data_IF_580335287200
#
_entry.id   IF_580335287200
#
_cell.length_a   1.000
_cell.length_b   1.000
_cell.length_c   1.000
_cell.angle_alpha   90.00
_cell.angle_beta   90.00
_cell.angle_gamma   90.00
#
_symmetry.space_group_name_H-M   'P 1'
#
loop_
_entity.id
_entity.type
_entity.pdbx_description
1 polymer ?
#
# COMPACT_ATOMS: atom_id res chain seq x y z
N UNK A 1 -21.35 -11.30 -18.77
CA UNK A 1 -20.42 -11.78 -18.66
C UNK A 1 -19.48 -11.49 -17.61
N UNK A 2 -19.28 -11.64 -15.81
CA UNK A 2 -18.34 -10.75 -15.01
C UNK A 2 -17.14 -10.75 -15.46
N UNK A 3 -16.62 -9.92 -15.87
CA UNK A 3 -15.13 -9.70 -16.53
C UNK A 3 -13.90 -10.15 -15.27
N UNK A 4 -12.98 -11.13 -15.28
CA UNK A 4 -11.91 -11.09 -15.11
C UNK A 4 -10.81 -10.15 -15.39
N UNK A 5 -10.71 -9.69 -14.73
CA UNK A 5 -9.09 -8.45 -14.83
C UNK A 5 -7.94 -8.84 -14.17
N UNK A 6 -6.69 -8.99 -14.41
CA UNK A 6 -5.73 -9.04 -13.90
C UNK A 6 -4.65 -7.82 -14.51
N UNK A 7 -3.67 -7.00 -13.88
CA UNK A 7 -2.52 -6.32 -14.52
C UNK A 7 -1.29 -6.42 -14.47
N UNK A 8 -1.02 -7.93 -13.40
CA UNK A 8 0.44 -8.52 -13.42
C UNK A 8 1.23 -7.31 -12.93
N UNK A 9 0.82 -6.80 -12.10
CA UNK A 9 1.78 -5.59 -11.33
C UNK A 9 3.18 -7.02 -10.62
N UNK A 10 4.20 -6.46 -10.65
CA UNK A 10 5.21 -7.62 -10.04
C UNK A 10 5.07 -7.65 -8.60
N UNK A 11 6.25 -8.20 -7.81
CA UNK A 11 6.62 -7.90 -6.50
C UNK A 11 7.68 -7.47 -5.76
N UNK A 12 7.52 -6.96 -5.40
CA UNK A 12 9.18 -6.75 -4.43
C UNK A 12 9.35 -6.89 -2.88
N UNK A 13 9.74 -7.96 -3.18
CA UNK A 13 9.87 -8.28 -1.41
C UNK A 13 10.60 -7.68 -0.03
N UNK A 14 9.78 -6.92 0.52
CA UNK A 14 10.30 -5.54 1.38
C UNK A 14 11.29 -7.08 2.64
N UNK A 15 11.08 -8.00 2.52
CA UNK A 15 11.86 -8.36 3.30
C UNK A 15 13.01 -9.09 2.85
N UNK A 16 13.27 -9.12 1.58
CA UNK A 16 14.50 -9.01 0.53
C UNK A 16 15.49 -7.76 0.71
N UNK A 17 15.54 -6.68 1.60
CA UNK A 17 16.25 -6.08 1.58
C UNK A 17 15.82 -5.49 3.42
N UNK A 18 15.92 -6.21 4.31
CA UNK A 18 15.72 -6.07 5.26
C UNK A 18 14.72 -5.19 6.07
N UNK A 19 14.08 -4.55 5.12
CA UNK A 19 12.44 -3.34 5.30
C UNK A 19 11.54 -4.48 5.93
N UNK A 20 11.57 -4.50 7.04
CA UNK A 20 10.57 -5.60 7.93
C UNK A 20 9.31 -3.87 8.15
N UNK A 21 9.46 -2.69 7.73
CA UNK A 21 8.27 -2.19 7.77
C UNK A 21 7.84 -1.38 6.57
N UNK A 22 8.55 -1.70 5.37
CA UNK A 22 8.46 -1.52 3.83
C UNK A 22 7.63 -1.48 3.10
N UNK A 23 5.83 -2.03 3.40
CA UNK A 23 5.31 -2.06 2.66
C UNK A 23 4.98 -1.23 1.82
N UNK A 24 4.44 -0.10 2.03
CA UNK A 24 4.27 1.27 1.41
C UNK A 24 4.92 1.57 0.18
N UNK A 25 6.35 1.67 0.66
CA UNK A 25 7.23 1.58 -0.30
C UNK A 25 7.31 1.13 -1.28
N UNK A 26 7.61 -0.32 -1.16
CA UNK A 26 7.50 -1.50 -2.01
C UNK A 26 6.23 -1.28 -2.82
N UNK A 27 4.73 -1.39 -2.33
CA UNK A 27 3.65 -1.39 -2.80
C UNK A 27 3.68 0.00 -3.88
N UNK A 28 4.17 0.82 -3.57
CA UNK A 28 4.17 1.96 -4.58
C UNK A 28 5.22 1.82 -5.28
N UNK A 29 6.37 1.19 -4.99
CA UNK A 29 7.12 1.01 -6.61
C UNK A 29 6.74 -0.05 -7.33
N UNK A 30 5.92 -0.49 -7.21
CA UNK A 30 5.18 -2.03 -7.82
C UNK A 30 4.51 -1.43 -8.87
N UNK A 31 4.09 -0.44 -8.03
CA UNK A 31 2.84 0.60 -9.09
C UNK A 31 3.62 1.15 -10.08
N UNK A 32 4.47 2.06 -9.73
CA UNK A 32 5.34 2.49 -10.67
C UNK A 32 5.90 1.95 -11.98
N UNK A 33 6.67 0.60 -11.57
CA UNK A 33 7.50 -0.34 -12.37
C UNK A 33 6.23 -0.47 -13.51
N UNK A 34 4.84 -0.89 -12.70
CA UNK A 34 3.82 -1.50 -13.97
C UNK A 34 3.75 -0.27 -15.06
N UNK A 35 3.31 0.95 -14.23
CA UNK A 35 3.79 1.96 -15.24
C UNK A 35 4.32 2.53 -15.96
N UNK A 36 5.36 1.62 -16.23
CA UNK A 36 6.73 2.34 -16.89
C UNK A 36 7.48 3.44 -16.15
N UNK A 37 7.47 4.06 -15.31
CA UNK A 37 7.84 4.97 -14.29
C UNK A 37 8.58 4.71 -13.22
N UNK A 38 9.48 5.14 -13.08
CA UNK A 38 10.47 4.55 -12.17
C UNK A 38 11.23 3.66 -12.08
N UNK A 39 11.39 3.21 -13.24
CA UNK A 39 12.35 1.67 -13.48
C UNK A 39 13.49 1.31 -13.33
N UNK A 40 14.43 2.28 -13.29
CA UNK A 40 15.64 2.50 -12.93
C UNK A 40 15.71 2.85 -11.53
N UNK A 41 14.58 2.69 -10.64
CA UNK A 41 15.09 2.88 -9.37
C UNK A 41 14.97 1.57 -8.59
N UNK A 42 15.84 1.14 -7.88
CA UNK A 42 15.63 0.04 -7.06
C UNK A 42 15.18 0.38 -5.86
N UNK A 43 14.34 -0.57 -5.22
CA UNK A 43 13.40 -0.56 -3.95
C UNK A 43 14.53 -0.10 -2.89
N UNK A 44 15.47 -0.22 -2.32
CA UNK A 44 16.82 0.37 -1.72
C UNK A 44 16.65 1.66 -1.93
N UNK A 45 17.14 2.42 -3.56
CA UNK A 45 17.46 3.88 -3.24
C UNK A 45 16.02 4.61 -3.06
N UNK A 46 14.86 3.65 -3.75
CA UNK A 46 13.25 4.53 -3.59
C UNK A 46 12.91 4.52 -1.93
N UNK A 47 13.68 3.47 -0.79
CA UNK A 47 13.46 4.04 0.58
C UNK A 47 14.18 4.43 1.14
N UNK A 48 15.59 4.41 0.54
CA UNK A 48 16.34 5.91 1.12
C UNK A 48 15.52 7.01 0.67
N UNK A 49 14.99 7.59 -0.17
CA UNK A 49 14.45 9.03 -0.32
C UNK A 49 13.15 9.25 0.65
N UNK A 50 12.53 7.85 1.10
CA UNK A 50 11.08 8.07 1.38
C UNK A 50 11.34 9.04 2.78
N UNK A 51 10.50 10.20 3.02
CA UNK A 51 10.86 10.94 4.09
C UNK A 51 10.65 10.62 5.31
N UNK A 52 11.36 11.16 5.96
CA UNK A 52 11.19 10.39 7.73
C UNK A 52 10.14 11.96 8.16
N UNK A 53 9.38 11.18 9.32
CA UNK A 53 8.92 11.99 9.99
C UNK A 53 9.29 11.94 11.69
N UNK A 54 9.87 13.54 11.85
CA UNK A 54 10.98 13.44 12.55
C UNK A 54 9.72 13.45 14.20
N UNK A 55 8.47 14.11 14.21
CA UNK A 55 7.35 13.77 15.31
C UNK A 55 7.48 11.86 15.26
N UNK A 56 7.02 11.01 14.07
CA UNK A 56 7.23 9.93 14.31
C UNK A 56 5.44 9.73 13.60
N UNK A 57 4.68 11.12 13.52
CA UNK A 57 2.91 11.39 12.82
C UNK A 57 3.25 10.47 11.47
N UNK A 58 2.46 9.44 11.21
CA UNK A 58 2.48 8.95 9.75
C UNK A 58 2.15 9.71 8.89
N UNK A 59 1.45 10.80 9.29
CA UNK A 59 0.74 12.30 8.73
C UNK A 59 1.84 13.17 8.09
N UNK A 60 3.14 12.98 8.38
CA UNK A 60 4.03 14.18 7.85
C UNK A 60 5.11 13.53 7.42
N UNK A 61 4.98 12.09 7.58
CA UNK A 61 6.35 11.19 7.08
C UNK A 61 6.39 9.81 7.30
N UNK A 62 7.19 9.13 7.28
CA UNK A 62 7.27 7.86 7.47
C UNK A 62 7.67 7.88 9.23
N UNK A 63 6.79 7.12 9.76
CA UNK A 63 7.16 7.28 11.35
C UNK A 63 8.23 6.01 12.01
N UNK A 64 9.20 6.50 12.55
CA UNK A 64 10.04 5.87 12.91
C UNK A 64 11.11 5.02 11.92
N UNK A 65 10.92 3.63 11.64
CA UNK A 65 11.70 3.26 10.60
C UNK A 65 11.82 1.98 9.43
N UNK A 66 11.68 2.16 8.49
CA UNK A 66 11.58 0.82 7.91
C UNK A 66 12.05 -0.24 8.30
N UNK A 67 13.43 -0.39 8.62
CA UNK A 67 14.23 -1.47 9.09
C UNK A 67 14.36 -2.22 10.27
N UNK A 68 13.61 -1.56 11.36
CA UNK A 68 13.15 -1.69 12.86
C UNK A 68 12.09 -1.33 13.44
N UNK A 69 11.43 -2.61 14.17
CA UNK A 69 10.70 -1.67 14.80
C UNK A 69 11.23 -0.67 16.59
N UNK A 70 10.68 0.43 16.73
CA UNK A 70 10.91 1.23 17.67
C UNK A 70 10.13 1.62 18.50
N UNK A 71 9.95 1.52 19.81
CA UNK A 71 8.76 1.93 21.05
C UNK A 71 8.46 2.94 21.49
N UNK A 72 7.51 3.15 21.17
CA UNK A 72 6.37 4.37 20.95
C UNK A 72 6.23 4.86 19.46
N UNK A 73 7.17 4.33 18.04
CA UNK A 73 6.66 4.96 17.16
C UNK A 73 5.70 3.71 16.50
N UNK A 74 5.21 4.34 15.34
CA UNK A 74 4.30 3.46 14.54
C UNK A 74 4.83 3.50 12.93
N UNK A 75 5.13 2.65 12.67
CA UNK A 75 6.31 2.11 11.71
C UNK A 75 5.32 2.61 10.07
N UNK A 76 4.87 3.45 9.80
CA UNK A 76 4.11 3.57 8.28
C UNK A 76 3.97 4.91 7.75
N UNK A 77 3.59 5.63 6.53
CA UNK A 77 3.38 6.67 6.26
C UNK A 77 2.05 6.48 5.70
N UNK A 78 1.42 7.89 5.59
CA UNK A 78 0.07 7.47 5.41
C UNK A 78 -0.52 8.54 3.85
N UNK A 79 -1.04 8.08 3.65
CA UNK A 79 -1.73 8.52 1.80
C UNK A 79 -1.52 9.95 1.36
N UNK A 80 -1.33 10.52 2.85
CA UNK A 80 -0.56 12.40 2.20
C UNK A 80 0.62 12.20 1.95
N UNK A 81 1.47 12.33 2.96
CA UNK A 81 2.91 12.21 2.79
C UNK A 81 3.61 10.84 1.59
N UNK A 82 2.82 10.05 1.48
CA UNK A 82 2.70 9.07 0.52
C UNK A 82 3.19 9.40 -0.85
N UNK A 83 1.43 10.26 -1.08
CA UNK A 83 1.50 10.60 -2.28
C UNK A 83 2.30 11.95 -2.48
N UNK A 84 2.48 12.94 -1.64
CA UNK A 84 3.48 14.01 -2.24
C UNK A 84 4.89 13.24 -2.09
N UNK A 85 5.38 12.83 -1.55
CA UNK A 85 6.41 11.58 -1.81
C UNK A 85 6.61 11.27 -3.20
N UNK A 86 5.74 10.35 -3.18
CA UNK A 86 5.20 9.46 -4.45
C UNK A 86 5.25 10.27 -5.44
N UNK A 87 4.69 11.43 -5.91
CA UNK A 87 4.68 12.15 -6.96
C UNK A 87 6.44 13.12 -7.95
N UNK A 88 7.09 12.14 -6.94
CA UNK A 88 8.42 12.88 -8.15
C UNK A 88 8.87 11.94 -8.98
N UNK A 89 7.98 10.91 -8.85
CA UNK A 89 8.59 9.64 -9.23
C UNK A 89 7.33 8.75 -10.63
N UNK A 90 6.08 9.33 -10.00
CA UNK A 90 4.92 8.64 -10.86
C UNK A 90 3.72 9.80 -10.75
N UNK A 91 2.30 9.42 -11.60
CA UNK A 91 1.39 10.24 -10.92
C UNK A 91 0.15 9.67 -10.44
N UNK A 92 -0.10 9.85 -8.92
CA UNK A 92 -0.94 9.44 -8.26
C UNK A 92 -2.24 9.99 -7.86
N UNK A 93 -2.91 9.05 -7.53
CA UNK A 93 -4.62 9.72 -7.71
C UNK A 93 -4.81 9.24 -5.74
N UNK A 94 -5.38 10.19 -4.84
CA UNK A 94 -5.92 9.96 -3.88
C UNK A 94 -7.53 9.09 -3.87
N UNK A 95 -7.68 8.29 -2.61
CA UNK A 95 -8.54 7.33 -2.83
C UNK A 95 -8.98 7.26 -1.34
N UNK A 96 -8.21 8.25 -0.54
CA UNK A 96 -8.62 7.99 1.06
C UNK A 96 -10.52 7.94 0.69
N UNK A 97 -11.10 7.47 1.59
CA UNK A 97 -12.69 7.50 1.70
C UNK A 97 -13.16 6.59 0.31
N UNK A 98 -12.57 6.31 -0.37
CA UNK A 98 -13.54 5.22 -1.17
C UNK A 98 -13.78 4.18 -0.60
N UNK A 99 -15.31 4.15 -1.44
CA UNK A 99 -15.68 2.67 -1.76
C UNK A 99 -14.78 1.64 -2.29
N UNK A 100 -14.81 0.30 -2.18
CA UNK A 100 -13.83 -1.24 -2.70
C UNK A 100 -14.35 -1.05 -4.12
N UNK A 101 -15.97 -0.55 -4.92
CA UNK A 101 -16.13 -0.32 -6.10
C UNK A 101 -15.04 0.54 -7.24
N UNK A 102 -14.53 1.56 -6.24
CA UNK A 102 -14.00 2.77 -7.29
C UNK A 102 -12.63 2.29 -7.28
N UNK A 103 -12.36 1.41 -6.27
CA UNK A 103 -10.56 0.63 -5.81
C UNK A 103 -10.72 -0.49 -7.59
N UNK A 104 -11.93 -1.30 -7.31
CA UNK A 104 -11.93 -2.20 -8.95
C UNK A 104 -11.99 -1.29 -10.59
N UNK A 105 -13.13 -0.21 -10.17
CA UNK A 105 -12.97 0.75 -11.38
C UNK A 105 -11.89 0.90 -12.00
N UNK A 106 -10.68 1.74 -11.00
CA UNK A 106 -9.46 2.20 -11.35
C UNK A 106 -8.65 0.59 -11.62
N UNK A 107 -8.57 -0.65 -11.11
CA UNK A 107 -7.90 -1.80 -11.41
C UNK A 107 -8.48 -1.75 -13.30
N UNK A 108 -10.01 -1.99 -13.22
CA UNK A 108 -10.43 -2.21 -14.72
C UNK A 108 -10.14 -1.17 -15.76
N UNK A 109 -9.96 0.08 -15.61
CA UNK A 109 -9.29 1.17 -15.95
C UNK A 109 -7.61 0.67 -16.49
N UNK A 110 -6.80 0.05 -16.26
CA UNK A 110 -5.95 -0.57 -15.95
C UNK A 110 -4.57 0.26 -15.28
N UNK A 111 -5.58 1.04 -13.94
CA UNK A 111 -4.27 1.45 -12.62
C UNK A 111 -4.76 0.76 -11.42
N UNK A 112 -2.96 0.22 -11.37
CA UNK A 112 -3.02 -0.77 -10.16
C UNK A 112 -3.42 0.31 -8.65
N UNK A 113 -4.34 -0.17 -7.57
CA UNK A 113 -4.41 0.38 -6.18
C UNK A 113 -3.47 -0.12 -5.15
N UNK A 114 -2.53 0.90 -4.54
CA UNK A 114 -2.12 0.82 -3.20
C UNK A 114 -3.37 0.82 -1.97
N UNK A 115 -3.73 -0.18 -1.40
CA UNK A 115 -4.85 -0.45 -0.65
C UNK A 115 -3.83 -0.75 1.05
N UNK A 116 -4.04 0.38 1.76
CA UNK A 116 -4.14 0.34 3.39
C UNK A 116 -5.04 -1.08 3.56
N UNK A 117 -4.22 -2.14 4.52
CA UNK A 117 -5.16 -3.23 4.95
C UNK A 117 -4.03 -3.85 6.14
N UNK A 118 -4.22 -4.78 6.81
CA UNK A 118 -3.34 -5.11 7.58
C UNK A 118 -2.55 -6.87 7.63
N UNK A 119 -1.74 -6.83 7.89
CA UNK A 119 -1.05 -8.28 8.15
C UNK A 119 -1.22 -9.33 7.80
N UNK A 120 -1.38 -10.15 6.74
CA UNK A 120 -2.23 -11.52 6.41
C UNK A 120 -4.12 -11.12 6.25
N UNK A 121 -4.33 -10.07 5.79
CA UNK A 121 -5.80 -9.47 6.05
C UNK A 121 -6.40 -10.19 7.31
N UNK A 122 -5.75 -9.99 8.42
CA UNK A 122 -5.91 -10.38 9.86
C UNK A 122 -7.07 -9.38 10.32
N UNK A 123 -7.94 -9.20 11.30
CA UNK A 123 -8.49 -8.57 12.11
C UNK A 123 -7.90 -7.25 12.29
N UNK A 124 -8.04 -6.26 12.59
CA UNK A 124 -7.50 -4.79 13.16
C UNK A 124 -7.29 -5.10 14.65
N UNK A 125 -6.00 -4.78 14.82
CA UNK A 125 -5.63 -4.33 16.38
C UNK A 125 -5.50 -3.17 17.04
N UNK A 126 -6.54 -2.32 17.76
CA UNK A 126 -6.19 -0.85 17.15
C UNK A 126 -5.67 -0.46 18.74
N UNK A 127 -4.81 0.44 18.57
CA UNK A 127 -4.39 1.74 19.97
C UNK A 127 -4.20 3.01 19.03
N UNK A 128 -4.11 3.35 20.39
CA UNK A 128 -4.17 5.41 20.68
C UNK A 128 -3.07 5.34 20.23
N UNK A 129 -2.81 6.39 19.42
CA UNK A 129 -1.75 7.27 19.53
C UNK A 129 -2.00 8.66 19.37
N UNK A 130 -0.97 9.76 19.65
CA UNK A 130 -1.52 11.04 19.47
C UNK A 130 -2.14 11.45 18.34
N UNK A 131 -1.79 10.68 17.19
CA UNK A 131 -2.56 11.37 15.55
C UNK A 131 -4.26 10.40 15.03
N UNK A 132 -4.34 9.70 16.44
CA UNK A 132 -5.64 8.96 15.99
C UNK A 132 -5.59 7.43 16.53
N UNK A 133 -6.58 6.97 16.28
CA UNK A 133 -6.85 5.41 16.60
C UNK A 133 -6.11 4.33 15.43
N UNK A 134 -5.36 3.89 15.19
CA UNK A 134 -4.81 2.95 13.94
C UNK A 134 -5.05 1.53 14.58
N UNK A 135 -4.74 0.59 13.41
CA UNK A 135 -4.49 -0.87 13.63
C UNK A 135 -2.97 -0.88 13.20
N UNK A 136 -2.26 -1.45 14.37
CA UNK A 136 -1.00 -1.62 14.74
C UNK A 136 -0.55 -2.57 14.20
N UNK A 137 -1.06 -3.84 13.43
CA UNK A 137 -1.15 -4.34 12.70
C UNK A 137 -1.22 -4.08 10.93
N UNK A 138 -0.77 -3.04 10.79
CA UNK A 138 -0.86 -2.42 9.84
C UNK A 138 0.25 -2.64 8.67
N UNK A 139 -0.61 -2.80 7.37
CA UNK A 139 -0.23 -3.04 5.87
C UNK A 139 -0.47 -2.42 4.97
N UNK A 140 0.13 -2.69 3.85
CA UNK A 140 -0.14 -2.10 2.62
C UNK A 140 0.43 -2.72 1.26
N UNK A 141 -0.77 -3.20 0.42
CA UNK A 141 -1.01 -3.93 -0.38
C UNK A 141 -1.09 -3.13 -2.06
N UNK A 142 -0.46 -3.73 -3.33
CA UNK A 142 -1.01 -3.22 -4.53
C UNK A 142 -2.19 -4.15 -4.92
N UNK A 143 -3.48 -3.74 -5.37
CA UNK A 143 -4.57 -4.28 -5.76
C UNK A 143 -4.38 -4.27 -7.16
N UNK A 144 -4.20 -5.44 -7.94
CA UNK A 144 -3.71 -5.28 -9.20
C UNK A 144 -5.53 -6.37 -9.99
N UNK A 145 -5.93 -6.98 -9.27
CA UNK A 145 -6.73 -7.74 -10.69
C UNK A 145 -7.91 -7.70 -9.35
N UNK A 146 -8.95 -8.57 -10.36
CA UNK A 146 -10.48 -9.10 -9.34
C UNK A 146 -11.09 -9.71 -10.25
N UNK A 147 -12.10 -10.71 -10.03
CA UNK A 147 -12.82 -11.55 -10.48
C UNK A 147 -14.42 -11.20 -9.62
N UNK A 148 -15.22 -12.23 -10.32
CA UNK A 148 -16.87 -12.16 -9.87
C UNK A 148 -16.52 -12.11 -8.10
N UNK A 149 -15.87 -13.22 -7.45
CA UNK A 149 -15.64 -13.61 -5.90
C UNK A 149 -14.26 -13.31 -5.57
N UNK A 150 -13.51 -13.02 -6.06
CA UNK A 150 -11.88 -12.64 -5.64
C UNK A 150 -11.55 -11.44 -6.34
N UNK A 151 -10.21 -10.95 -5.45
CA UNK A 151 -9.20 -9.97 -5.81
C UNK A 151 -7.94 -10.60 -5.62
N UNK A 152 -6.81 -9.61 -6.68
CA UNK A 152 -5.55 -10.32 -6.57
C UNK A 152 -5.06 -9.18 -6.27
N UNK A 153 -3.50 -9.50 -5.48
CA UNK A 153 -3.05 -8.82 -5.01
C UNK A 153 -1.51 -8.86 -5.01
N UNK A 154 -0.43 -8.18 -5.12
CA UNK A 154 0.82 -8.48 -4.98
C UNK A 154 1.07 -7.78 -3.62
N UNK A 155 1.64 -8.39 -2.29
CA UNK A 155 1.67 -8.53 -1.20
C UNK A 155 3.51 -8.29 -0.77
N UNK A 156 4.35 -7.24 -0.63
CA UNK A 156 5.34 -6.90 -0.29
C UNK A 156 5.75 -8.15 0.84
N UNK A 157 4.89 -9.16 1.39
CA UNK A 157 5.46 -9.57 2.50
C UNK A 157 4.86 -11.16 2.18
N UNK A 158 4.05 -11.44 1.34
CA UNK A 158 3.41 -12.96 1.07
C UNK A 158 3.40 -13.02 -0.01
N UNK A 159 4.08 -12.05 -1.14
CA UNK A 159 4.06 -12.30 -2.68
C UNK A 159 2.21 -12.31 -3.36
N UNK A 160 2.66 -12.76 -4.22
CA UNK A 160 1.42 -12.64 -5.69
C UNK A 160 0.06 -13.60 -5.20
N UNK A 161 -0.83 -13.63 -4.75
CA UNK A 161 -1.90 -14.38 -4.49
C UNK A 161 -3.38 -13.70 -4.73
N UNK A 162 -4.60 -14.59 -5.35
CA UNK A 162 -5.98 -14.32 -5.09
C UNK A 162 -6.84 -14.91 -3.72
N UNK A 163 -7.58 -14.00 -3.18
CA UNK A 163 -8.40 -14.05 -2.23
C UNK A 163 -9.45 -13.40 -1.93
N UNK A 164 -10.61 -13.71 -1.53
CA UNK A 164 -12.59 -13.80 -1.27
C UNK A 164 -12.03 -12.28 -1.08
N UNK A 165 -12.98 -11.71 -1.81
CA UNK A 165 -13.46 -10.14 -1.83
C UNK A 165 -14.25 -9.99 -0.39
N UNK A 166 -14.84 -10.58 -0.16
CA UNK A 166 -15.44 -9.76 1.14
C UNK A 166 -14.21 -10.05 2.34
N UNK A 167 -13.46 -10.56 2.36
CA UNK A 167 -12.60 -10.34 2.92
C UNK A 167 -11.28 -9.28 3.01
N UNK A 168 -11.01 -9.00 1.92
CA UNK A 168 -10.48 -7.59 1.37
C UNK A 168 -11.06 -6.66 1.59
N UNK A 169 -12.41 -6.57 1.42
CA UNK A 169 -13.21 -5.82 1.53
C UNK A 169 -13.41 -5.14 3.32
N UNK A 170 -13.84 -6.20 3.82
CA UNK A 170 -13.57 -6.14 5.51
C UNK A 170 -12.65 -5.49 5.85
N UNK A 171 -11.26 -6.02 5.63
CA UNK A 171 -10.40 -5.33 6.32
C UNK A 171 -9.73 -3.74 5.50
N UNK A 172 -9.95 -3.53 4.41
CA UNK A 172 -10.21 -2.15 3.76
C UNK A 172 -10.45 -1.76 4.53
N UNK A 173 -11.94 -1.71 4.49
CA UNK A 173 -13.29 -0.75 5.29
C UNK A 173 -12.75 0.06 6.33
N UNK A 174 -12.10 -0.98 7.03
CA UNK A 174 -11.33 -0.35 8.42
C UNK A 174 -10.82 0.69 8.47
N UNK A 175 -9.96 1.18 7.31
CA UNK A 175 -9.20 2.68 7.15
C UNK A 175 -9.67 3.11 6.17
N UNK A 176 -10.46 2.62 4.90
CA UNK A 176 -10.40 3.65 3.71
C UNK A 176 -9.69 4.50 3.31
N UNK A 177 -8.03 3.50 3.03
CA UNK A 177 -7.28 4.28 2.40
C UNK A 177 -6.56 3.45 1.04
N UNK A 178 -6.31 4.29 0.01
CA UNK A 178 -5.89 4.04 -0.88
C UNK A 178 -5.20 5.00 -2.09
N UNK A 179 -4.83 4.69 -3.17
CA UNK A 179 -3.48 5.71 -3.73
C UNK A 179 -3.95 4.62 -4.71
N UNK A 180 -4.56 5.23 -6.02
CA UNK A 180 -4.09 4.62 -6.94
C UNK A 180 -3.02 5.23 -8.19
N UNK A 181 -2.86 4.53 -8.77
CA UNK A 181 -1.39 4.88 -9.71
C UNK A 181 -1.74 4.99 -11.55
N UNK A 182 -1.73 6.34 -11.96
CA UNK A 182 -2.63 6.73 -12.94
C UNK A 182 -1.33 6.97 -13.82
N UNK A 183 -1.80 6.90 -15.41
CA UNK A 183 -1.06 7.41 -16.12
C UNK A 183 -1.02 8.72 -16.64
#
# INVERSE_FOLDING_TARGET
MTQRVLLGVENISQLSWGAINGCEAASLLEGFHFNREAVEVSYGKFLLDMPISQDGNPYHGFGGSPFKNQSGKFEAIFTRPLIEWGRKYGRLRDLSGADSSWLFDEVQKGHPVLTYVTVHFEQPKWEKYPFGLVPVNNHAVILDGFDQNRVHVSDPIDGKYWMAKEKFETIYYSRKMAVSLTK
#
